data_IF_121817081632
#
_entry.id   IF_121817081632
#
_cell.length_a   1.000
_cell.length_b   1.000
_cell.length_c   1.000
_cell.angle_alpha   90.00
_cell.angle_beta   90.00
_cell.angle_gamma   90.00
#
_symmetry.space_group_name_H-M   'P 1'
#
loop_
_entity.id
_entity.type
_entity.pdbx_description
1 polymer ?
#
# COMPACT_ATOMS: atom_id res chain seq x y z
N UNK A 1 -30.08 -0.65 -5.70
CA UNK A 1 -28.85 -1.76 -5.79
C UNK A 1 -28.28 -1.46 -6.82
N UNK A 2 -26.80 -1.10 -7.19
CA UNK A 2 -26.15 -1.14 -8.17
C UNK A 2 -25.75 -2.09 -8.24
N UNK A 3 -26.37 -2.64 -9.63
CA UNK A 3 -25.89 -4.29 -9.77
C UNK A 3 -24.74 -4.52 -10.58
N UNK A 4 -23.88 -3.11 -10.67
CA UNK A 4 -22.62 -3.16 -11.13
C UNK A 4 -21.41 -3.14 -10.19
N UNK A 5 -21.84 -3.19 -8.73
CA UNK A 5 -20.59 -3.01 -8.31
C UNK A 5 -20.29 -4.68 -7.64
N UNK A 6 -18.96 -4.71 -7.57
CA UNK A 6 -18.42 -6.62 -7.10
C UNK A 6 -18.60 -5.92 -5.51
N UNK A 7 -19.04 -7.01 -5.14
CA UNK A 7 -19.20 -7.68 -3.46
C UNK A 7 -17.96 -7.94 -3.07
N UNK A 8 -17.49 -8.04 -1.70
CA UNK A 8 -16.68 -8.08 -1.46
C UNK A 8 -15.46 -9.63 -1.64
N UNK A 9 -16.85 -10.79 -1.95
CA UNK A 9 -16.13 -12.00 -2.50
C UNK A 9 -15.88 -12.04 -4.00
N UNK A 10 -16.10 -11.31 -4.25
CA UNK A 10 -16.47 -10.95 -6.03
C UNK A 10 -15.11 -10.07 -6.23
N UNK A 11 -14.32 -9.16 -5.30
CA UNK A 11 -13.20 -8.12 -5.37
C UNK A 11 -12.14 -9.34 -4.47
N UNK A 12 -12.01 -9.98 -3.61
CA UNK A 12 -10.97 -10.64 -3.33
C UNK A 12 -10.92 -11.73 -4.14
N UNK A 13 -12.23 -12.56 -4.92
CA UNK A 13 -11.67 -13.09 -5.88
C UNK A 13 -10.95 -12.83 -7.41
N UNK A 14 -11.41 -11.63 -7.49
CA UNK A 14 -10.53 -10.67 -8.53
C UNK A 14 -8.73 -10.57 -8.34
N UNK A 15 -8.90 -10.12 -7.20
CA UNK A 15 -7.42 -9.69 -6.43
C UNK A 15 -6.95 -11.21 -6.40
N UNK A 16 -6.85 -12.34 -5.94
CA UNK A 16 -6.16 -13.45 -6.34
C UNK A 16 -5.99 -14.19 -7.89
N UNK A 17 -7.12 -13.52 -8.78
CA UNK A 17 -6.53 -13.98 -9.68
C UNK A 17 -5.03 -12.87 -10.58
N UNK A 18 -5.60 -12.14 -10.20
CA UNK A 18 -4.29 -10.90 -10.12
C UNK A 18 -3.02 -11.58 -9.80
N UNK A 19 -3.26 -11.92 -8.77
CA UNK A 19 -1.84 -12.68 -8.07
C UNK A 19 -0.82 -13.90 -9.01
N UNK A 20 -1.69 -14.14 -9.97
CA UNK A 20 -1.39 -15.39 -10.92
C UNK A 20 -0.98 -14.45 -12.41
N UNK A 21 -0.80 -13.18 -12.90
CA UNK A 21 -0.92 -11.88 -13.76
C UNK A 21 0.56 -12.05 -13.91
N UNK A 22 0.90 -12.17 -15.05
CA UNK A 22 2.54 -11.63 -15.27
C UNK A 22 2.64 -10.39 -15.65
N UNK A 23 1.57 -9.44 -16.12
CA UNK A 23 2.27 -8.04 -16.31
C UNK A 23 1.50 -7.04 -15.50
N UNK A 24 2.81 -6.20 -14.79
CA UNK A 24 2.50 -5.21 -13.92
C UNK A 24 1.27 -4.07 -14.08
N UNK A 25 1.78 -3.71 -15.85
CA UNK A 25 0.83 -2.99 -16.12
C UNK A 25 -0.63 -2.88 -15.96
N UNK A 26 -0.97 -4.06 -16.58
CA UNK A 26 -2.24 -4.77 -16.19
C UNK A 26 -2.71 -4.79 -15.30
N UNK A 27 -2.00 -5.44 -14.51
CA UNK A 27 -2.37 -5.49 -12.69
C UNK A 27 -2.72 -4.48 -12.00
N UNK A 28 -1.88 -2.95 -12.80
CA UNK A 28 -2.02 -1.67 -12.02
C UNK A 28 -3.20 -0.82 -12.65
N UNK A 29 -3.58 -1.00 -13.89
CA UNK A 29 -4.86 -0.97 -14.58
C UNK A 29 -5.96 -0.99 -13.91
N UNK A 30 -5.99 -2.58 -13.66
CA UNK A 30 -7.13 -2.84 -12.84
C UNK A 30 -7.06 -2.67 -11.31
N UNK A 31 -6.03 -2.29 -10.20
CA UNK A 31 -5.98 -2.50 -9.33
C UNK A 31 -6.06 -0.69 -9.04
N UNK A 32 -6.40 0.49 -10.63
CA UNK A 32 -6.54 1.95 -10.07
C UNK A 32 -8.26 1.62 -9.82
N UNK A 33 -8.95 0.77 -11.09
CA UNK A 33 -10.22 0.81 -10.73
C UNK A 33 -10.77 -0.11 -9.85
N UNK A 34 -10.56 -0.54 -9.48
CA UNK A 34 -10.87 -1.54 -8.15
C UNK A 34 -11.06 -0.82 -6.89
N UNK A 35 -9.43 -0.18 -6.76
CA UNK A 35 -9.41 0.97 -5.66
C UNK A 35 -10.76 1.99 -5.48
N UNK A 36 -11.29 2.22 -6.56
CA UNK A 36 -12.03 3.39 -6.67
C UNK A 36 -13.72 2.31 -5.79
N UNK A 37 -13.46 1.04 -6.15
CA UNK A 37 -14.98 0.66 -6.11
C UNK A 37 -14.73 -0.55 -4.32
N UNK A 38 -13.99 -1.24 -4.02
CA UNK A 38 -13.69 -1.80 -2.85
C UNK A 38 -13.78 -1.19 -1.67
N UNK A 39 -14.31 -2.06 -0.74
CA UNK A 39 -14.42 -1.71 0.30
C UNK A 39 -12.69 -1.89 1.41
N UNK A 40 -13.27 -1.44 2.58
CA UNK A 40 -12.00 -1.22 2.93
C UNK A 40 -11.56 -2.05 4.04
N UNK A 41 -12.62 -3.69 4.27
CA UNK A 41 -12.31 -4.23 5.15
C UNK A 41 -11.41 -5.29 5.16
N UNK A 42 -11.03 -5.99 6.41
CA UNK A 42 -9.27 -6.61 6.50
C UNK A 42 -9.24 -7.60 5.57
N UNK A 43 -10.07 -8.20 4.95
CA UNK A 43 -10.35 -9.22 4.08
C UNK A 43 -10.15 -8.79 2.52
N UNK A 44 -10.46 -7.67 2.29
CA UNK A 44 -10.66 -7.12 0.52
C UNK A 44 -9.54 -6.54 1.08
N UNK A 45 -8.38 -5.74 2.24
CA UNK A 45 -7.59 -5.56 1.99
C UNK A 45 -6.05 -5.90 1.39
N UNK A 46 -6.52 -7.47 2.37
CA UNK A 46 -5.36 -8.24 2.49
C UNK A 46 -5.23 -8.97 1.28
N UNK A 47 -6.35 -9.14 0.45
CA UNK A 47 -6.32 -9.63 -1.07
C UNK A 47 -6.03 -8.65 -1.91
N UNK A 48 -6.02 -7.33 -1.91
CA UNK A 48 -5.26 -6.27 -2.61
C UNK A 48 -4.16 -5.85 -2.36
N UNK A 49 -3.52 -5.97 -1.06
CA UNK A 49 -2.12 -6.22 -0.93
C UNK A 49 -0.90 -7.20 -1.17
N UNK A 50 -1.98 -8.25 -1.28
CA UNK A 50 -1.22 -9.92 -1.72
C UNK A 50 -0.70 -9.41 -3.61
N UNK A 51 -1.72 -8.62 -4.02
CA UNK A 51 -1.70 -8.26 -5.38
C UNK A 51 -0.25 -7.75 -5.91
N UNK A 52 -0.41 -6.62 -4.68
CA UNK A 52 1.00 -5.66 -4.57
C UNK A 52 2.08 -6.43 -3.97
N UNK A 53 2.11 -7.33 -3.78
CA UNK A 53 3.37 -8.73 -3.16
C UNK A 53 3.76 -9.30 -4.51
N UNK A 54 2.79 -9.58 -5.49
CA UNK A 54 2.84 -10.54 -6.66
C UNK A 54 3.48 -9.69 -7.49
N UNK A 55 3.44 -8.39 -7.65
CA UNK A 55 4.38 -7.52 -8.72
C UNK A 55 5.88 -7.23 -8.68
N UNK A 56 6.63 -6.93 -9.34
CA UNK A 56 8.05 -6.79 -9.89
C UNK A 56 8.11 -5.80 -10.19
N UNK A 57 7.48 -4.68 -10.72
CA UNK A 57 7.94 -3.43 -10.95
C UNK A 57 7.42 -2.22 -10.22
N UNK A 58 8.18 -2.16 -9.26
CA UNK A 58 8.65 -0.89 -8.16
C UNK A 58 7.51 0.42 -8.79
N UNK A 59 7.89 0.74 -9.86
CA UNK A 59 6.99 1.54 -10.64
C UNK A 59 5.20 1.65 -10.25
N UNK A 60 5.13 0.11 -10.83
CA UNK A 60 3.44 0.24 -10.93
C UNK A 60 3.03 -0.20 -9.33
N UNK A 61 3.48 -0.79 -8.41
CA UNK A 61 3.73 -0.65 -7.08
C UNK A 61 3.54 0.20 -6.29
N UNK A 62 4.20 1.18 -6.83
CA UNK A 62 4.18 2.45 -6.02
C UNK A 62 2.89 3.37 -6.86
N UNK A 63 2.21 3.36 -8.27
CA UNK A 63 1.29 3.78 -8.43
C UNK A 63 0.17 3.25 -7.71
N UNK A 64 -0.08 2.16 -7.22
CA UNK A 64 -1.19 1.39 -7.04
C UNK A 64 -1.42 1.36 -5.31
N UNK A 65 -0.29 1.64 -4.62
CA UNK A 65 -0.32 1.93 -2.99
C UNK A 65 -1.01 3.29 -3.00
N UNK A 66 0.05 4.61 -3.97
CA UNK A 66 -0.48 5.74 -3.28
C UNK A 66 -1.51 5.98 -3.52
N UNK A 67 -2.53 5.70 -4.90
CA UNK A 67 -3.84 5.69 -5.42
C UNK A 67 -4.56 4.72 -4.18
N UNK A 68 -4.19 3.94 -3.54
CA UNK A 68 -4.92 3.34 -2.10
C UNK A 68 -5.04 4.37 -1.31
N UNK A 69 -3.97 4.96 -0.82
CA UNK A 69 -3.70 6.07 0.05
C UNK A 69 -4.81 7.06 -0.02
N UNK A 70 -5.21 7.64 -1.43
CA UNK A 70 -6.20 8.77 -1.51
C UNK A 70 -7.26 8.53 -0.89
N UNK A 71 -7.73 7.04 -0.45
CA UNK A 71 -8.70 6.62 0.27
C UNK A 71 -8.71 7.69 1.52
N UNK A 72 -10.43 8.06 1.92
CA UNK A 72 -10.57 9.04 2.91
C UNK A 72 -10.68 7.66 4.07
N UNK A 73 -10.49 7.53 5.95
CA UNK A 73 -10.87 7.18 6.67
C UNK A 73 -10.20 5.97 6.59
N UNK A 74 -8.42 5.46 6.18
CA UNK A 74 -8.05 4.45 6.02
C UNK A 74 -7.88 3.91 7.83
N UNK A 75 -8.15 2.52 8.21
CA UNK A 75 -7.66 2.32 9.57
C UNK A 75 -6.41 1.91 9.56
N UNK A 76 -6.24 2.09 10.79
CA UNK A 76 -4.28 1.80 11.27
C UNK A 76 -4.00 0.06 10.92
N UNK A 77 -5.30 -0.83 10.30
CA UNK A 77 -4.99 -1.80 9.61
C UNK A 77 -4.12 -1.68 8.45
N UNK A 78 -4.98 -1.12 7.32
CA UNK A 78 -4.42 -0.39 6.02
C UNK A 78 -3.37 0.54 6.11
N UNK A 79 -2.95 0.86 6.86
CA UNK A 79 -1.37 1.59 7.25
C UNK A 79 -0.70 0.96 7.77
N UNK A 80 -0.81 -0.47 8.51
CA UNK A 80 0.08 -1.56 9.00
C UNK A 80 0.61 -1.84 7.37
N UNK A 81 -0.78 -2.40 6.48
CA UNK A 81 -0.45 -3.26 5.50
C UNK A 81 0.57 -2.11 4.08
N UNK A 82 0.25 -0.98 3.97
CA UNK A 82 1.24 -0.17 3.46
C UNK A 82 2.65 -0.28 4.04
N UNK A 83 2.56 -0.29 4.96
CA UNK A 83 3.66 0.22 5.85
C UNK A 83 4.86 -0.91 5.38
N UNK A 84 4.03 -2.35 5.47
CA UNK A 84 4.63 -3.95 4.79
C UNK A 84 5.09 -3.65 3.33
N UNK A 85 4.14 -3.04 2.80
CA UNK A 85 4.41 -3.17 0.91
C UNK A 85 5.56 -2.54 0.83
N UNK A 86 5.56 -1.02 1.71
CA UNK A 86 7.15 -0.49 1.88
C UNK A 86 8.11 -0.96 1.54
N UNK A 87 8.41 -1.80 2.25
CA UNK A 87 9.26 -2.95 2.73
C UNK A 87 9.47 -3.75 1.35
N UNK A 88 8.57 -3.91 0.71
CA UNK A 88 9.21 -4.71 -0.86
C UNK A 88 9.33 -3.81 -1.94
N UNK A 89 9.60 -2.78 -1.84
CA UNK A 89 10.33 -2.17 -3.17
C UNK A 89 11.96 -1.93 -2.67
N UNK A 90 12.16 -1.91 -3.87
CA UNK A 90 14.03 -2.47 -4.23
C UNK A 90 14.25 -0.78 -4.41
N UNK A 91 13.85 0.03 -4.57
CA UNK A 91 14.64 1.72 -4.86
C UNK A 91 14.00 2.64 -3.63
N UNK A 92 15.11 3.01 -3.15
CA UNK A 92 14.61 4.10 -1.96
C UNK A 92 13.75 4.86 -2.77
N UNK A 93 13.98 5.18 -3.31
CA UNK A 93 12.86 6.33 -4.16
C UNK A 93 11.34 6.09 -3.86
N UNK A 94 11.11 4.96 -4.17
CA UNK A 94 9.83 4.87 -3.88
C UNK A 94 9.62 4.15 -2.55
N UNK A 95 10.21 4.33 -2.18
CA UNK A 95 10.31 3.50 -0.19
C UNK A 95 9.87 5.12 0.39
N UNK A 96 10.43 6.23 -0.07
CA UNK A 96 10.88 7.54 0.65
C UNK A 96 9.54 8.49 0.52
N UNK A 97 9.01 7.51 -1.24
CA UNK A 97 7.35 8.48 -1.50
C UNK A 97 6.36 7.92 -0.81
N UNK A 98 6.27 6.22 -0.82
CA UNK A 98 4.94 5.99 0.40
C UNK A 98 5.34 6.30 1.92
N UNK A 99 6.53 6.57 2.55
CA UNK A 99 6.62 6.73 3.96
C UNK A 99 6.54 8.25 4.30
N UNK A 100 6.63 9.31 3.10
CA UNK A 100 6.34 10.54 3.16
C UNK A 100 4.69 10.55 3.48
N UNK A 101 4.44 9.68 2.60
CA UNK A 101 2.78 10.14 2.63
C UNK A 101 2.40 9.35 3.98
N UNK A 102 2.72 8.39 4.80
CA UNK A 102 2.38 7.62 5.39
C UNK A 102 2.42 8.38 7.10
N UNK A 103 3.54 9.68 6.83
CA UNK A 103 3.81 10.05 8.05
C UNK A 103 3.09 10.71 8.92
N UNK A 104 1.48 11.28 8.45
CA UNK A 104 0.58 12.12 8.56
C UNK A 104 -0.29 10.46 9.57
N UNK A 105 -0.34 9.55 9.10
CA UNK A 105 -1.01 8.48 9.73
C UNK A 105 -0.62 8.01 11.18
N UNK A 106 0.36 8.48 11.43
CA UNK A 106 1.08 7.26 12.48
C UNK A 106 0.90 8.10 13.73
N UNK A 107 0.80 9.73 13.71
CA UNK A 107 0.82 10.26 14.78
C UNK A 107 0.12 10.07 16.19
N UNK A 108 -0.05 9.96 17.20
CA UNK A 108 -0.33 9.28 18.09
C UNK A 108 -0.66 7.68 18.44
N UNK A 109 -0.22 7.09 17.36
CA UNK A 109 -0.49 5.46 17.32
C UNK A 109 0.99 4.67 17.27
N UNK A 110 1.44 4.73 18.77
CA UNK A 110 2.71 4.05 18.83
C UNK A 110 3.32 2.68 17.86
N UNK A 111 2.14 1.92 17.47
CA UNK A 111 2.17 0.58 16.88
C UNK A 111 2.95 0.74 15.79
N UNK A 112 1.83 1.80 15.07
CA UNK A 112 2.13 2.38 13.17
C UNK A 112 3.64 3.44 13.67
N UNK A 113 3.76 3.91 14.45
CA UNK A 113 5.42 4.43 14.43
C UNK A 113 6.30 3.09 14.85
N UNK A 114 6.36 2.26 14.87
CA UNK A 114 7.40 1.24 15.55
C UNK A 114 7.38 0.61 13.94
N UNK A 115 6.21 0.21 13.36
CA UNK A 115 6.35 -0.03 11.92
C UNK A 115 7.37 0.74 11.21
N UNK A 116 6.55 2.02 11.12
CA UNK A 116 6.89 3.04 10.28
C UNK A 116 8.83 3.19 10.45
N UNK A 117 9.18 3.14 11.98
CA UNK A 117 10.81 2.97 11.72
C UNK A 117 11.57 1.91 11.71
N UNK A 118 10.44 0.76 11.66
CA UNK A 118 10.72 -0.27 10.57
C UNK A 118 11.13 -0.29 9.61
N UNK A 119 10.23 0.41 8.76
CA UNK A 119 10.49 0.33 7.10
C UNK A 119 11.34 1.22 7.18
N UNK A 120 11.55 2.36 7.32
CA UNK A 120 12.37 3.46 7.21
C UNK A 120 14.21 2.71 7.70
N UNK A 121 14.58 2.12 8.30
CA UNK A 121 15.28 1.31 8.64
C UNK A 121 16.01 0.73 7.24
N UNK A 122 15.17 -0.12 6.45
CA UNK A 122 15.43 -0.50 5.37
C UNK A 122 15.97 0.30 3.81
N UNK A 123 16.07 1.82 4.05
CA UNK A 123 16.45 2.87 3.43
C UNK A 123 17.92 3.17 3.17
N UNK A 124 18.90 3.10 2.35
CA UNK A 124 20.30 3.15 2.44
C UNK A 124 20.95 4.47 2.66
N UNK A 125 20.02 5.96 1.97
CA UNK A 125 20.26 6.86 1.93
C UNK A 125 20.09 7.46 3.01
N UNK A 126 20.99 7.74 4.08
CA UNK A 126 21.25 8.43 5.36
C UNK A 126 20.71 9.68 5.59
N UNK A 127 20.89 10.72 4.38
CA UNK A 127 20.47 12.38 4.31
C UNK A 127 18.14 11.82 4.50
N UNK A 128 18.06 10.79 3.43
CA UNK A 128 16.26 10.76 3.29
C UNK A 128 15.94 10.08 4.51
N UNK A 129 16.74 8.85 5.51
CA UNK A 129 16.47 8.28 6.39
C UNK A 129 15.96 9.50 7.46
N UNK A 130 17.04 10.26 7.66
CA UNK A 130 17.41 11.17 8.66
C UNK A 130 15.91 11.90 8.29
N UNK A 131 15.79 12.74 7.34
CA UNK A 131 14.52 13.18 6.69
C UNK A 131 12.92 12.89 7.59
N UNK A 132 12.94 11.14 7.19
CA UNK A 132 11.58 10.48 7.81
C UNK A 132 11.59 10.58 9.18
N UNK A 133 12.88 10.13 9.53
CA UNK A 133 12.86 10.14 11.24
C UNK A 133 12.78 11.20 12.18
N UNK A 134 12.58 12.55 11.29
CA UNK A 134 12.72 14.07 12.07
C UNK A 134 10.86 14.12 12.36
N UNK A 135 11.08 14.25 13.82
CA UNK A 135 9.30 14.77 13.97
C UNK A 135 8.63 13.78 14.11
N UNK A 136 8.91 12.20 14.12
CA UNK A 136 7.98 10.65 14.47
C UNK A 136 8.26 10.78 15.73
N UNK A 137 8.83 11.96 16.91
CA UNK A 137 9.14 11.90 17.88
C UNK A 137 7.87 11.81 18.89
#
# INVERSE_FOLDING_TARGET
MDKNKLDDKQMISLFKVLTNFSYDSYIGEVLQNATQKMSLNNNVLDAFFAVIKSMSYNSEMEKAVLMFMEKPNLSDYAISAILKSATLFSYDSSKVKILKSVKKHIKGKPSLKAQFKLAVKGISSDSEYRKLMNGID
#
